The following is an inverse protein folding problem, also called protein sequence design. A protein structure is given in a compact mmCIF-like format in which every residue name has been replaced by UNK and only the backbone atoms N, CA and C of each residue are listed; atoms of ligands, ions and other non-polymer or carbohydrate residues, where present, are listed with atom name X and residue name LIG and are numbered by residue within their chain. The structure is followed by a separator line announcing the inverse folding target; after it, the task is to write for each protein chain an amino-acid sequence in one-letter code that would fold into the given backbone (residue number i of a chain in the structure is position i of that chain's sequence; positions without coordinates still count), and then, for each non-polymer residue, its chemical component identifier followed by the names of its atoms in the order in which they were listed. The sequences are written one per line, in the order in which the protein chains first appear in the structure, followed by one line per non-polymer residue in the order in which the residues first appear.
data_IF_759133251398
#
_entry.id   IF_759133251398
#
_cell.length_a   1.000
_cell.length_b   1.000
_cell.length_c   1.000
_cell.angle_alpha   90.00
_cell.angle_beta   90.00
_cell.angle_gamma   90.00
#
_symmetry.space_group_name_H-M   'P 1'
#
loop_
_entity.id
_entity.type
_entity.pdbx_description
1 polymer ?
#
# COMPACT_ATOMS: atom_id res chain seq x y z
N UNK A 1 9.03 -29.48 -9.97
CA UNK A 1 8.32 -28.73 -10.32
C UNK A 1 8.67 -27.49 -9.07
N UNK A 2 9.25 -26.47 -9.45
CA UNK A 2 9.37 -25.42 -8.54
C UNK A 2 8.41 -24.98 -8.37
N UNK A 3 7.37 -24.89 -7.48
CA UNK A 3 6.27 -24.14 -6.93
C UNK A 3 7.76 -23.03 -5.62
N UNK A 4 8.79 -21.99 -6.97
CA UNK A 4 8.56 -20.92 -6.34
C UNK A 4 7.90 -19.65 -5.88
N UNK A 5 7.51 -19.79 -4.86
CA UNK A 5 6.79 -18.44 -4.13
C UNK A 5 6.88 -17.31 -4.74
N UNK A 6 6.18 -16.66 -5.70
CA UNK A 6 6.24 -15.43 -5.84
C UNK A 6 6.26 -14.21 -5.08
N UNK A 7 7.04 -13.66 -5.05
CA UNK A 7 6.85 -12.45 -3.75
C UNK A 7 5.40 -11.66 -4.40
N UNK A 8 4.50 -11.35 -2.99
CA UNK A 8 3.48 -10.62 -2.76
C UNK A 8 3.71 -9.35 -3.57
N UNK A 9 3.41 -8.78 -4.96
CA UNK A 9 3.38 -7.04 -5.05
C UNK A 9 2.36 -6.00 -3.94
N UNK A 10 3.19 -5.66 -3.29
CA UNK A 10 2.55 -4.62 -2.39
C UNK A 10 2.56 -3.40 -2.14
N UNK A 11 1.75 -2.53 -1.86
CA UNK A 11 2.08 -0.68 -2.18
C UNK A 11 1.90 -0.91 -0.82
N UNK A 12 3.03 0.06 0.08
CA UNK A 12 2.97 0.36 1.12
C UNK A 12 2.14 1.66 1.51
N UNK A 13 1.96 2.01 2.24
CA UNK A 13 1.15 3.67 2.76
C UNK A 13 2.25 4.10 3.62
N UNK A 14 2.34 5.29 3.30
CA UNK A 14 3.35 5.85 4.69
C UNK A 14 3.38 5.64 5.96
N UNK A 15 2.14 5.38 6.22
CA UNK A 15 1.64 5.06 7.84
C UNK A 15 2.32 3.75 8.15
N UNK A 16 2.28 2.77 7.41
CA UNK A 16 3.40 1.28 8.08
C UNK A 16 5.14 2.00 7.72
N UNK A 17 5.35 2.59 7.41
CA UNK A 17 6.76 3.21 7.74
C UNK A 17 6.89 3.78 8.92
N UNK A 18 5.95 5.01 9.46
CA UNK A 18 5.68 5.55 10.50
C UNK A 18 5.42 4.68 11.94
N UNK A 19 4.86 3.45 11.35
CA UNK A 19 4.58 2.15 12.07
C UNK A 19 6.09 1.50 12.64
N UNK A 20 6.90 1.71 12.09
CA UNK A 20 8.12 1.03 12.48
C UNK A 20 8.36 1.40 14.14
N UNK A 21 8.26 3.08 14.29
CA UNK A 21 8.53 3.34 15.44
C UNK A 21 7.38 4.24 16.14
N UNK A 22 6.24 3.86 15.90
CA UNK A 22 4.81 4.22 16.97
C UNK A 22 4.58 2.87 17.71
N UNK A 23 4.70 3.44 18.63
CA UNK A 23 3.69 2.40 20.47
C UNK A 23 3.20 1.40 19.55
N UNK A 24 3.02 0.16 19.69
CA UNK A 24 1.49 -0.81 19.38
C UNK A 24 1.32 -0.83 17.70
N UNK A 25 1.94 -0.17 17.10
CA UNK A 25 2.37 -0.53 15.00
C UNK A 25 3.85 -0.69 15.10
N UNK A 26 4.56 -1.09 16.05
CA UNK A 26 6.06 -1.16 15.74
C UNK A 26 6.84 -2.73 15.32
N UNK A 27 6.28 -3.38 16.01
CA UNK A 27 6.18 -5.10 15.89
C UNK A 27 5.74 -5.19 14.86
N UNK A 28 4.47 -5.06 13.91
CA UNK A 28 3.84 -5.84 12.84
C UNK A 28 4.72 -5.13 11.65
N UNK A 29 4.67 -3.49 11.85
CA UNK A 29 5.56 -2.79 11.10
C UNK A 29 7.14 -3.44 10.28
N UNK A 30 7.85 -3.51 11.32
CA UNK A 30 8.84 -4.01 11.62
C UNK A 30 9.54 -5.60 10.83
N UNK A 31 8.15 -6.35 11.38
CA UNK A 31 7.72 -7.91 10.86
C UNK A 31 7.76 -7.84 9.24
N UNK A 32 6.73 -6.67 8.95
CA UNK A 32 6.37 -6.85 7.40
C UNK A 32 7.34 -6.03 6.52
N UNK A 33 8.48 -5.11 6.69
CA UNK A 33 9.42 -4.63 6.28
C UNK A 33 10.38 -5.72 6.48
N UNK A 34 10.97 -6.62 7.07
CA UNK A 34 11.40 -7.81 7.30
C UNK A 34 10.71 -8.90 6.10
N UNK A 35 9.70 -9.08 6.24
CA UNK A 35 9.22 -9.92 5.21
C UNK A 35 9.41 -9.42 3.65
N UNK A 36 9.63 -7.95 3.69
CA UNK A 36 10.22 -7.68 2.22
C UNK A 36 11.27 -7.56 1.68
N UNK A 37 12.75 -7.38 2.95
CA UNK A 37 14.26 -8.34 2.60
C UNK A 37 14.36 -9.47 2.34
N UNK A 38 13.68 -9.91 2.81
CA UNK A 38 13.43 -11.75 2.75
C UNK A 38 12.64 -12.17 0.93
N UNK A 39 12.16 -10.99 0.65
CA UNK A 39 11.25 -11.26 -0.81
C UNK A 39 10.39 -12.19 -0.49
N UNK A 40 9.79 -12.00 0.32
CA UNK A 40 8.09 -12.47 0.69
C UNK A 40 7.58 -11.43 0.21
N UNK A 41 7.55 -10.26 0.12
CA UNK A 41 6.51 -9.10 -0.66
C UNK A 41 7.64 -8.43 -1.19
N UNK A 42 7.07 -8.07 -2.63
CA UNK A 42 8.03 -6.89 -3.25
C UNK A 42 7.09 -5.86 -3.14
N UNK A 43 7.96 -4.97 -2.45
CA UNK A 43 7.71 -3.38 -1.71
C UNK A 43 7.33 -2.63 -3.50
N UNK A 44 6.10 -1.51 -3.68
CA UNK A 44 6.22 -0.81 -4.38
C UNK A 44 5.45 0.62 -3.83
N UNK A 45 6.26 1.80 -4.40
CA UNK A 45 6.73 3.42 -3.70
C UNK A 45 5.81 4.11 -4.42
N UNK A 46 5.25 4.69 -4.39
CA UNK A 46 4.74 5.87 -4.74
C UNK A 46 4.93 7.22 -5.03
N UNK A 47 5.28 8.29 -5.59
CA UNK A 47 5.53 9.61 -4.94
C UNK A 47 4.57 10.75 -4.19
N UNK A 48 3.42 9.88 -4.11
CA UNK A 48 2.74 9.93 -2.92
C UNK A 48 3.33 10.17 -1.56
N UNK A 49 3.88 8.89 -1.37
CA UNK A 49 4.36 8.40 -0.23
C UNK A 49 6.14 8.73 0.40
N UNK A 50 6.50 9.40 -1.29
CA UNK A 50 7.66 10.37 -0.97
C UNK A 50 7.25 11.28 -0.45
N UNK A 51 6.57 11.80 -0.73
CA UNK A 51 6.08 13.48 0.07
C UNK A 51 5.63 13.56 0.83
N UNK A 52 4.62 12.55 1.44
CA UNK A 52 4.41 12.51 2.64
C UNK A 52 5.77 12.07 3.53
N UNK A 53 6.68 11.18 3.51
CA UNK A 53 7.74 10.95 4.17
C UNK A 53 8.65 12.01 4.37
N UNK A 54 8.68 13.39 3.30
CA UNK A 54 9.35 14.52 3.52
C UNK A 54 9.13 14.97 4.71
N UNK A 55 7.74 14.98 4.93
CA UNK A 55 7.26 15.67 6.10
C UNK A 55 7.36 14.63 7.69
N UNK A 56 7.73 13.48 7.35
CA UNK A 56 7.81 12.64 8.55
C UNK A 56 8.81 12.77 9.49
N UNK A 57 8.78 12.42 10.65
CA UNK A 57 10.27 12.16 11.80
C UNK A 57 11.82 12.04 11.35
N UNK A 58 12.89 12.23 11.82
CA UNK A 58 14.01 11.57 10.65
C UNK A 58 13.96 10.31 10.94
N UNK A 59 13.70 9.63 12.15
CA UNK A 59 13.77 8.29 12.06
C UNK A 59 13.17 7.74 11.20
N UNK A 60 12.07 8.19 10.66
CA UNK A 60 10.75 7.39 9.56
C UNK A 60 11.47 7.97 7.98
N UNK A 61 12.42 9.01 7.78
CA UNK A 61 12.91 9.05 6.73
C UNK A 61 13.95 8.25 6.46
N UNK A 62 15.00 8.39 7.54
CA UNK A 62 16.10 7.23 7.67
C UNK A 62 15.70 5.72 7.22
N UNK A 63 14.79 5.36 7.82
CA UNK A 63 14.77 3.97 7.53
C UNK A 63 13.33 4.12 6.28
N UNK A 64 13.01 4.66 5.93
CA UNK A 64 12.65 4.90 4.48
C UNK A 64 13.53 4.82 3.24
N UNK A 65 15.02 5.37 3.67
CA UNK A 65 15.85 5.73 2.50
C UNK A 65 16.26 4.17 2.77
N UNK A 66 16.44 3.25 4.24
CA UNK A 66 17.01 2.03 3.71
C UNK A 66 15.82 1.02 2.75
N UNK A 67 14.69 1.36 3.01
CA UNK A 67 13.66 0.21 2.18
C UNK A 67 13.60 0.71 0.93
N UNK A 68 13.91 1.96 0.38
CA UNK A 68 14.46 2.75 -0.71
C UNK A 68 15.44 1.42 -2.09
N UNK A 69 16.50 0.24 -0.94
CA UNK A 69 16.95 -0.72 -1.64
C UNK A 69 15.90 -1.81 -2.42
N UNK A 70 14.89 -2.25 -1.33
CA UNK A 70 14.22 -3.07 -1.73
C UNK A 70 12.55 -2.97 -2.48
N UNK A 71 12.37 -1.96 -3.16
CA UNK A 71 11.29 -1.33 -3.24
C UNK A 71 11.39 -0.83 -4.90
N UNK A 72 10.17 -1.14 -5.58
CA UNK A 72 9.92 -0.62 -6.90
C UNK A 72 9.73 0.50 -7.16
N UNK A 73 10.40 1.79 -7.74
CA UNK A 73 9.48 2.97 -7.48
C UNK A 73 8.70 3.08 -8.98
N UNK A 74 7.02 3.73 -8.70
CA UNK A 74 6.38 3.70 -9.91
C UNK A 74 6.55 5.49 -9.93
N UNK A 75 5.63 5.90 -11.01
CA UNK A 75 5.41 7.21 -11.63
C UNK A 75 3.85 7.32 -11.57
N UNK A 76 3.39 8.85 -11.27
CA UNK A 76 2.37 9.14 -11.24
C UNK A 76 1.84 9.26 -13.16
N UNK A 77 0.82 8.54 -13.30
CA UNK A 77 0.91 8.05 -14.63
C UNK A 77 -0.77 9.00 -14.95
N UNK A 78 -0.95 9.36 -15.97
CA UNK A 78 -2.21 9.51 -16.58
C UNK A 78 -3.50 8.63 -16.11
N UNK A 79 -3.11 7.25 -16.39
CA UNK A 79 -4.06 6.08 -16.33
C UNK A 79 -4.75 6.14 -14.50
N UNK A 80 -3.68 6.95 -13.59
CA UNK A 80 -3.79 6.94 -12.20
C UNK A 80 -4.20 7.63 -11.55
N UNK A 81 -4.34 9.26 -12.06
CA UNK A 81 -4.99 10.43 -12.56
C UNK A 81 -6.62 9.91 -12.92
N UNK A 82 -6.52 9.51 -14.15
CA UNK A 82 -7.98 9.32 -14.23
C UNK A 82 -8.88 8.36 -13.74
N UNK A 83 -8.14 7.11 -12.70
CA UNK A 83 -8.70 6.45 -12.14
C UNK A 83 -9.52 6.86 -10.85
N UNK A 84 -8.22 7.81 -10.36
CA UNK A 84 -8.55 8.52 -9.49
C UNK A 84 -9.91 9.52 -9.56
N UNK A 85 -9.49 10.54 -10.50
CA UNK A 85 -10.95 10.70 -11.08
C UNK A 85 -12.37 9.85 -10.94
N UNK A 86 -12.09 8.65 -11.51
CA UNK A 86 -13.57 7.93 -11.63
C UNK A 86 -13.71 7.66 -9.88
N UNK A 87 -12.96 7.60 -8.90
CA UNK A 87 -13.76 7.36 -7.93
C UNK A 87 -13.99 8.72 -6.82
N UNK A 88 -13.86 9.28 -7.41
CA UNK A 88 -14.12 11.09 -7.00
C UNK A 88 -15.60 11.14 -7.62
N UNK A 89 -15.77 11.23 -9.02
CA UNK A 89 -17.30 11.15 -9.95
C UNK A 89 -18.14 10.11 -9.19
N UNK A 90 -17.13 8.89 -8.93
CA UNK A 90 -18.67 8.16 -8.29
C UNK A 90 -18.98 8.18 -7.20
N UNK A 91 -18.41 9.19 -6.12
CA UNK A 91 -18.85 9.80 -4.86
C UNK A 91 -18.19 8.67 -3.89
N UNK A 92 -17.16 7.80 -4.49
CA UNK A 92 -16.21 6.95 -3.23
C UNK A 92 -15.69 8.05 -1.98
N UNK A 93 -14.91 8.69 -2.43
CA UNK A 93 -14.29 9.86 -1.83
C UNK A 93 -14.71 11.21 -2.19
N UNK A 94 -14.61 12.02 -0.96
CA UNK A 94 -15.01 13.43 -1.15
C UNK A 94 -13.71 14.02 -1.55
N UNK A 95 -13.48 15.40 -2.42
CA UNK A 95 -12.16 15.95 -2.61
C UNK A 95 -10.68 16.07 -0.99
N UNK A 96 -11.43 15.41 0.04
CA UNK A 96 -10.47 16.08 1.19
C UNK A 96 -9.88 14.45 0.88
N UNK A 97 -10.24 13.94 0.29
CA UNK A 97 -9.77 12.36 0.29
C UNK A 97 -8.78 12.61 -0.86
N UNK A 98 -8.86 13.45 -1.73
CA UNK A 98 -7.95 12.98 -3.21
C UNK A 98 -6.36 12.25 -3.31
N UNK A 99 -5.68 12.45 -1.97
CA UNK A 99 -4.18 11.94 -1.98
C UNK A 99 -4.72 10.51 -1.47
N UNK A 100 -5.39 9.99 -0.58
CA UNK A 100 -5.90 8.77 0.36
C UNK A 100 -6.39 8.24 -1.37
N UNK A 101 -6.99 8.39 -2.25
CA UNK A 101 -7.51 7.89 -3.28
C UNK A 101 -6.56 7.51 -4.38
N UNK A 102 -5.83 8.73 -4.85
CA UNK A 102 -4.53 8.33 -5.41
C UNK A 102 -3.92 7.53 -5.21
N UNK A 103 -3.43 6.89 -3.95
CA UNK A 103 -2.89 6.08 -3.22
C UNK A 103 -3.16 4.52 -4.12
N UNK A 104 -4.76 4.45 -3.96
CA UNK A 104 -5.47 3.13 -4.17
C UNK A 104 -5.16 2.83 -5.97
N UNK A 105 -5.30 3.99 -6.58
CA UNK A 105 -5.55 4.43 -8.13
C UNK A 105 -3.93 4.22 -8.53
N UNK A 106 -2.65 4.01 -7.42
CA UNK A 106 -1.54 4.08 -8.19
C UNK A 106 -1.39 2.65 -7.83
N UNK A 107 -1.37 1.62 -6.78
CA UNK A 107 -1.87 0.68 -6.00
C UNK A 107 -1.96 -0.15 -7.45
N UNK A 108 -3.07 0.15 -7.87
CA UNK A 108 -4.19 -0.17 -8.97
C UNK A 108 -3.31 -0.52 -10.29
N UNK A 109 -2.90 0.49 -10.99
CA UNK A 109 -2.84 0.89 -11.63
C UNK A 109 -1.04 0.20 -11.97
N UNK A 110 -0.79 0.20 -10.65
CA UNK A 110 0.49 -0.71 -10.59
C UNK A 110 0.62 -2.14 -10.49
N UNK A 111 -1.02 -2.68 -10.55
CA UNK A 111 -0.86 -4.22 -10.61
C UNK A 111 -0.44 -4.63 -9.14
N UNK A 112 -0.79 -4.12 -8.07
CA UNK A 112 -0.82 -4.98 -6.75
C UNK A 112 -1.54 -5.32 -6.05
N UNK A 113 -1.26 -6.66 -5.67
CA UNK A 113 -2.11 -7.22 -4.75
C UNK A 113 -3.02 -7.34 -3.76
N UNK A 114 -2.03 -6.23 -2.95
CA UNK A 114 -2.50 -5.46 -2.11
C UNK A 114 -2.15 -4.18 -1.67
N UNK A 115 -2.28 -3.49 -1.41
CA UNK A 115 -2.39 -2.09 -0.12
C UNK A 115 -2.03 -2.43 1.61
N UNK A 116 -0.84 -2.83 1.87
CA UNK A 116 -0.37 -2.51 3.12
C UNK A 116 -0.46 -0.81 3.65
N UNK A 117 -1.79 -0.85 4.79
CA UNK A 117 -1.76 0.33 5.78
C UNK A 117 -2.16 0.18 7.19
N UNK A 118 -1.51 0.77 8.06
CA UNK A 118 -2.50 1.32 9.42
C UNK A 118 -3.85 1.81 9.30
N UNK A 119 -3.95 2.65 8.51
CA UNK A 119 -4.82 4.35 8.41
C UNK A 119 -5.22 4.54 6.91
N UNK A 120 -6.28 4.08 6.33
CA UNK A 120 -7.27 5.01 5.33
C UNK A 120 -8.49 5.30 6.47
N UNK A 121 -8.57 5.97 7.14
CA UNK A 121 -10.07 6.27 8.33
C UNK A 121 -11.22 6.51 6.63
N UNK A 122 -10.96 7.09 5.37
CA UNK A 122 -11.99 7.87 4.52
C UNK A 122 -11.67 6.41 3.39
N UNK A 123 -11.03 5.62 3.48
CA UNK A 123 -11.04 4.91 1.96
C UNK A 123 -11.55 3.22 2.44
N UNK A 124 -11.11 3.14 3.85
CA UNK A 124 -10.77 1.36 4.30
C UNK A 124 -12.13 1.17 4.73
N UNK A 125 -13.24 1.92 5.18
CA UNK A 125 -14.40 1.79 5.45
C UNK A 125 -15.17 0.61 4.69
N UNK A 126 -15.52 -0.39 5.01
CA UNK A 126 -16.17 -1.31 4.93
C UNK A 126 -17.13 -1.11 3.37
N UNK A 127 -17.88 -0.09 3.34
CA UNK A 127 -18.71 -0.07 2.18
C UNK A 127 -17.70 1.18 1.32
N UNK A 128 -17.05 1.33 1.38
CA UNK A 128 -16.04 1.88 -0.26
C UNK A 128 -15.30 1.25 -0.38
N UNK A 129 -14.53 -0.12 0.31
CA UNK A 129 -13.95 -1.42 -0.43
C UNK A 129 -14.26 -1.36 -1.51
N UNK A 130 -15.65 -2.24 -1.50
CA UNK A 130 -16.26 -2.61 -2.43
C UNK A 130 -16.66 -1.99 -3.84
N UNK A 131 -17.11 -0.57 -3.50
CA UNK A 131 -17.12 0.66 -4.46
C UNK A 131 -16.00 0.51 -5.51
N UNK A 132 -15.01 0.73 -4.58
CA UNK A 132 -13.56 0.84 -5.08
C UNK A 132 -13.07 -0.52 -6.44
N UNK A 133 -13.54 -1.64 -5.99
CA UNK A 133 -13.21 -2.56 -6.89
C UNK A 133 -14.30 -2.92 -7.99
N UNK A 134 -15.39 -2.16 -7.75
CA UNK A 134 -16.72 -1.77 -8.56
C UNK A 134 -15.99 -0.94 -9.71
N UNK A 135 -15.38 0.00 -9.66
CA UNK A 135 -14.66 1.34 -10.02
C UNK A 135 -13.82 0.59 -10.91
N UNK A 136 -12.59 -0.39 -10.31
CA UNK A 136 -11.86 -1.20 -10.76
C UNK A 136 -12.20 -1.44 -12.22
N UNK A 137 -12.87 -2.48 -11.69
CA UNK A 137 -13.28 -3.49 -12.66
C UNK A 137 -14.11 -2.91 -14.23
N UNK A 138 -15.21 -1.75 -13.68
CA UNK A 138 -15.74 -1.35 -14.83
C UNK A 138 -14.63 -0.70 -15.81
N UNK A 139 -13.24 -0.32 -15.40
CA UNK A 139 -12.16 0.34 -15.90
C UNK A 139 -11.15 -0.94 -16.59
N UNK A 140 -11.53 -1.51 -16.13
CA UNK A 140 -10.73 -2.49 -16.86
C UNK A 140 -9.34 -2.87 -16.10
N UNK A 141 -9.20 -2.77 -14.58
CA UNK A 141 -8.41 -2.92 -13.92
C UNK A 141 -8.54 -4.37 -12.87
N UNK A 142 -7.42 -5.05 -12.06
CA UNK A 142 -7.81 -5.65 -11.27
C UNK A 142 -8.18 -5.03 -9.91
N UNK A 143 -8.95 -5.94 -9.03
CA UNK A 143 -9.23 -5.52 -7.44
C UNK A 143 -7.95 -5.30 -6.56
N UNK A 144 -8.46 -4.40 -5.90
CA UNK A 144 -7.14 -4.18 -4.92
C UNK A 144 -7.66 -4.43 -3.29
N UNK A 145 -7.15 -5.38 -2.72
CA UNK A 145 -7.50 -5.31 -1.18
C UNK A 145 -6.44 -4.58 -0.31
N UNK A 146 -7.11 -3.81 0.85
CA UNK A 146 -6.45 -2.90 1.84
C UNK A 146 -6.08 -3.92 3.16
N UNK A 147 -4.87 -4.31 3.60
CA UNK A 147 -5.20 -5.12 4.69
C UNK A 147 -3.86 -3.78 5.96
N UNK A 148 -4.23 -4.28 7.49
CA UNK A 148 -2.98 -3.80 8.25
C UNK A 148 -1.95 -4.52 7.74
N UNK A 149 -0.69 -4.40 8.73
CA UNK A 149 0.59 -5.28 8.51
C UNK A 149 -0.04 -6.46 8.58
N UNK A 150 -0.18 -6.50 10.64
CA UNK A 150 -1.03 -8.43 10.90
C UNK A 150 -1.92 -8.92 10.40
N UNK A 151 -2.55 -8.64 9.09
CA UNK A 151 -3.44 -9.31 8.32
C UNK A 151 -2.44 -9.87 7.02
N UNK A 152 -1.36 -9.62 7.22
CA UNK A 152 -0.32 -9.56 6.01
C UNK A 152 0.71 -10.51 6.06
N UNK A 153 1.58 -10.30 7.55
CA UNK A 153 2.77 -10.74 7.44
C UNK A 153 2.24 -12.30 7.97
N UNK A 154 3.52 -12.92 7.63
CA UNK A 154 3.13 -14.74 7.94
C UNK A 154 4.42 -14.68 8.77
N UNK A 155 3.44 -15.33 10.40
CA UNK A 155 4.17 -15.63 11.36
C UNK A 155 5.10 -17.29 11.57
N UNK A 156 5.31 -17.76 10.74
CA UNK A 156 5.59 -19.16 10.27
C UNK A 156 7.17 -19.41 10.54
N UNK A 157 6.92 -19.58 11.97
CA UNK A 157 7.64 -21.04 12.58
C UNK A 157 6.26 -21.99 13.05
N UNK A 158 5.36 -22.14 11.86
CA UNK A 158 4.87 -23.07 11.98
C UNK A 158 5.39 -24.51 11.65
N UNK A 159 6.13 -25.30 12.33
CA UNK A 159 6.61 -26.79 11.75
C UNK A 159 5.21 -27.59 12.19
N UNK A 160 4.87 -28.13 10.52
CA UNK A 160 4.10 -28.97 10.24
C UNK A 160 5.42 -30.06 9.82
#
# INVERSE_FOLDING_TARGET
MENANRPILSYADTSVFGGVFDEGFDEASKAFFQQVREKHFRLVISPVVQREIELAPEEVRQFFSEMTEYADFIAITKEALLLRQAYLDAGIVTKKSTADALHVALATVAKCQLIVSWNFKHIVHFQKVPLYRAINTVNGYTEINIYSPPEVINYESETI
#
